data_IF_453857036540
#
_entry.id   IF_453857036540
#
_cell.length_a   1.000
_cell.length_b   1.000
_cell.length_c   1.000
_cell.angle_alpha   90.00
_cell.angle_beta   90.00
_cell.angle_gamma   90.00
#
_symmetry.space_group_name_H-M   'P 1'
#
loop_
_entity.id
_entity.type
_entity.pdbx_description
1 polymer ?
#
# COMPACT_ATOMS: atom_id res chain seq x y z
N UNK A 1 -25.36 -8.07 0.25
CA UNK A 1 -24.57 -7.72 -0.69
C UNK A 1 -23.04 -8.39 0.00
N UNK A 2 -22.68 -9.54 -0.95
CA UNK A 2 -21.02 -9.38 -0.69
C UNK A 2 -20.19 -8.28 -0.20
N UNK A 3 -19.95 -8.34 1.10
CA UNK A 3 -19.21 -7.02 1.23
C UNK A 3 -17.88 -7.56 1.33
N UNK A 4 -17.07 -6.93 0.15
CA UNK A 4 -15.91 -7.22 -0.52
C UNK A 4 -14.66 -6.93 1.00
N UNK A 5 -14.15 -7.80 1.48
CA UNK A 5 -13.61 -8.07 2.39
C UNK A 5 -12.01 -7.61 2.15
N UNK A 6 -11.58 -6.45 1.73
CA UNK A 6 -10.14 -6.14 1.75
C UNK A 6 -9.02 -6.70 2.97
N UNK A 7 -9.83 -6.97 4.19
CA UNK A 7 -8.75 -7.81 5.48
C UNK A 7 -8.36 -8.87 4.79
N UNK A 8 -8.96 -9.87 3.58
CA UNK A 8 -8.64 -11.05 3.23
C UNK A 8 -7.83 -11.39 2.33
N UNK A 9 -7.71 -10.40 0.91
CA UNK A 9 -7.08 -10.65 0.06
C UNK A 9 -6.36 -9.39 -0.20
N UNK A 10 -4.99 -8.92 0.35
CA UNK A 10 -3.77 -8.35 0.27
C UNK A 10 -3.50 -8.64 -1.73
N UNK A 11 -3.21 -7.66 -1.85
CA UNK A 11 -1.96 -6.38 -2.58
C UNK A 11 -2.81 -5.78 -3.90
N UNK A 12 -1.57 -4.71 -3.18
CA UNK A 12 -2.27 -3.38 -4.40
C UNK A 12 -0.77 -3.13 -5.07
N UNK A 13 -0.37 -3.25 -6.39
CA UNK A 13 0.39 -2.44 -6.99
C UNK A 13 0.56 -1.43 -7.52
N UNK A 14 1.24 -0.61 -7.26
CA UNK A 14 1.55 1.08 -7.60
C UNK A 14 1.49 1.03 -9.21
N UNK A 15 0.86 2.35 -9.97
CA UNK A 15 1.32 1.97 -11.39
C UNK A 15 2.32 2.13 -12.35
N UNK A 16 3.26 2.73 -11.93
CA UNK A 16 4.42 2.33 -11.95
C UNK A 16 5.68 0.89 -11.27
N UNK A 17 4.61 0.07 -11.04
CA UNK A 17 4.91 -1.29 -11.46
C UNK A 17 6.25 -1.38 -10.15
N UNK A 18 6.91 -0.36 -9.45
CA UNK A 18 8.03 -0.23 -8.44
C UNK A 18 7.51 -0.04 -7.16
N UNK A 19 6.51 -0.72 -6.66
CA UNK A 19 6.05 -0.54 -5.45
C UNK A 19 5.00 -1.29 -5.14
N UNK A 20 4.91 -2.26 -3.97
CA UNK A 20 3.74 -3.59 -3.80
C UNK A 20 3.16 -2.80 -2.50
N UNK A 21 2.05 -3.30 -1.74
CA UNK A 21 1.65 -2.97 -0.93
C UNK A 21 0.27 -4.31 -0.68
N UNK A 22 1.16 -4.97 0.78
CA UNK A 22 0.83 -6.12 1.49
C UNK A 22 -0.65 -5.67 2.73
N UNK A 23 -1.91 -5.65 2.72
CA UNK A 23 -2.20 -5.42 3.87
C UNK A 23 -2.99 -6.11 4.89
N UNK A 24 -2.31 -6.20 5.76
CA UNK A 24 -2.86 -7.14 7.30
C UNK A 24 -4.07 -7.21 7.40
N UNK A 25 -4.99 -8.39 6.91
CA UNK A 25 -5.90 -8.30 8.36
C UNK A 25 -6.10 -7.93 9.53
N UNK A 26 -5.01 -7.94 9.98
CA UNK A 26 -4.42 -7.64 11.74
C UNK A 26 -3.98 -6.33 11.68
N UNK A 27 -4.37 -5.17 10.74
CA UNK A 27 -4.40 -3.78 10.52
C UNK A 27 -2.39 -3.78 10.42
N UNK A 28 -1.64 -4.51 10.01
CA UNK A 28 -0.62 -4.03 9.34
C UNK A 28 -0.27 -4.14 7.75
N UNK A 29 0.77 -3.58 7.68
CA UNK A 29 0.85 -3.07 5.78
C UNK A 29 2.42 -3.19 6.00
N UNK A 30 2.96 -4.33 4.82
CA UNK A 30 3.90 -4.30 4.35
C UNK A 30 4.34 -3.73 3.04
N UNK A 31 5.29 -2.45 3.12
CA UNK A 31 5.33 -1.61 1.45
C UNK A 31 6.46 -2.35 0.91
N UNK A 32 6.83 -2.72 -0.12
CA UNK A 32 7.99 -3.24 -0.89
C UNK A 32 8.44 -2.07 -2.10
N UNK A 33 8.94 -1.41 -2.18
CA UNK A 33 9.38 -0.70 -3.23
C UNK A 33 11.09 -1.38 -3.77
N UNK A 34 11.45 -1.05 -5.12
CA UNK A 34 12.52 -1.42 -5.98
C UNK A 34 13.23 0.28 -5.87
N UNK A 35 14.55 0.39 -5.37
CA UNK A 35 15.69 1.38 -5.17
C UNK A 35 16.60 1.13 -6.22
N UNK A 36 17.81 1.48 -6.33
CA UNK A 36 19.25 1.31 -6.99
C UNK A 36 19.96 0.27 -6.32
N UNK A 37 19.66 -0.28 -5.11
CA UNK A 37 19.96 -1.06 -4.71
C UNK A 37 19.69 -2.55 -4.85
N UNK A 38 18.31 -2.68 -4.98
CA UNK A 38 17.27 -3.69 -5.01
C UNK A 38 16.42 -3.28 -4.45
N UNK A 39 15.83 -4.39 -3.74
CA UNK A 39 13.73 -4.63 -3.33
C UNK A 39 13.93 -4.41 -2.05
N UNK A 40 13.39 -3.43 -1.13
CA UNK A 40 13.29 -2.77 -0.10
C UNK A 40 11.87 -2.79 0.46
N UNK A 41 11.95 -3.49 1.73
CA UNK A 41 10.47 -3.67 2.65
C UNK A 41 10.65 -2.79 3.47
N UNK A 42 9.31 -2.13 4.11
CA UNK A 42 8.94 -1.66 5.10
C UNK A 42 7.64 -1.81 6.05
N UNK A 43 7.16 -2.35 7.33
CA UNK A 43 6.44 -2.73 7.25
C UNK A 43 5.92 -1.87 8.97
N UNK A 44 4.64 -1.20 8.44
CA UNK A 44 3.63 -0.36 9.45
C UNK A 44 2.01 -1.12 10.05
N UNK A 45 1.58 0.18 10.61
CA UNK A 45 0.27 -0.06 10.65
C UNK A 45 -0.74 0.64 9.50
N UNK A 46 -1.70 -0.41 9.50
CA UNK A 46 -3.23 -0.05 8.79
C UNK A 46 -4.16 0.42 9.59
N UNK A 47 -4.88 1.77 8.99
CA UNK A 47 -6.57 1.98 9.51
C UNK A 47 -7.21 2.10 8.07
N UNK A 48 -8.59 1.61 7.93
CA UNK A 48 -9.10 2.25 7.22
C UNK A 48 -10.86 2.21 8.06
N UNK A 49 -11.81 4.11 7.70
CA UNK A 49 -13.39 4.17 8.14
C UNK A 49 -14.05 4.12 7.18
N UNK A 50 -13.70 3.70 5.97
CA UNK A 50 -14.74 3.41 4.76
C UNK A 50 -14.72 4.75 4.09
N UNK A 51 -13.52 5.85 4.30
CA UNK A 51 -13.56 6.78 3.20
C UNK A 51 -11.80 7.26 3.24
N UNK A 52 -11.30 6.89 4.30
CA UNK A 52 -10.21 7.61 4.58
C UNK A 52 -9.03 6.43 4.85
N UNK A 53 -7.89 6.26 4.19
CA UNK A 53 -7.07 5.33 4.72
C UNK A 53 -5.69 5.72 5.49
N UNK A 54 -5.34 5.45 6.23
CA UNK A 54 -4.01 5.80 6.71
C UNK A 54 -3.00 4.91 6.74
N UNK A 55 -2.11 5.00 6.68
CA UNK A 55 -0.99 4.50 6.65
C UNK A 55 0.17 4.62 7.52
N UNK A 56 0.83 4.17 8.29
CA UNK A 56 1.46 4.59 8.94
C UNK A 56 2.41 4.09 9.00
N UNK A 57 4.17 4.57 8.54
CA UNK A 57 5.44 3.48 8.50
C UNK A 57 6.52 4.38 9.60
N UNK A 58 7.29 3.63 10.14
CA UNK A 58 8.48 4.42 10.72
C UNK A 58 7.51 6.06 11.50
N UNK A 59 8.40 6.76 11.39
CA UNK A 59 7.95 7.62 11.94
C UNK A 59 6.84 8.45 10.94
N UNK A 60 6.72 8.35 9.51
CA UNK A 60 5.75 9.08 8.69
C UNK A 60 4.37 8.42 8.87
N UNK A 61 3.22 9.30 8.66
CA UNK A 61 1.65 9.03 8.76
C UNK A 61 1.37 9.69 7.81
N UNK A 62 0.57 8.98 6.39
CA UNK A 62 0.21 9.44 5.36
C UNK A 62 -1.47 9.45 5.29
N UNK A 63 -2.37 9.96 5.32
CA UNK A 63 -4.17 10.03 4.85
C UNK A 63 -4.37 9.95 3.21
N UNK A 64 -5.03 9.34 2.93
CA UNK A 64 -5.38 9.43 2.12
C UNK A 64 -6.71 9.32 1.69
N UNK A 65 -7.67 9.81 0.80
CA UNK A 65 -9.28 9.82 0.70
C UNK A 65 -9.29 8.94 -0.77
N UNK A 66 -10.20 7.58 0.01
CA UNK A 66 -10.71 6.36 -1.02
C UNK A 66 -11.31 7.17 -1.95
N UNK A 67 -10.95 6.85 -3.43
CA UNK A 67 -11.90 7.72 -4.79
C UNK A 67 -12.81 6.43 -4.89
N UNK A 68 -11.88 4.96 -4.99
CA UNK A 68 -12.86 3.72 -5.31
C UNK A 68 -12.21 2.73 -4.77
N UNK A 69 -12.96 1.89 -4.26
CA UNK A 69 -12.76 0.47 -3.64
C UNK A 69 -13.58 -0.94 -4.44
N UNK A 70 -13.29 -1.74 -5.06
CA UNK A 70 -13.24 -2.55 -5.68
C UNK A 70 -12.58 -3.84 -5.60
N UNK A 71 -13.25 -5.62 -5.96
CA UNK A 71 -12.50 -6.44 -6.01
C UNK A 71 -11.06 -7.16 -6.50
N UNK A 72 -10.97 -5.24 -7.00
CA UNK A 72 -8.93 -5.70 -7.94
C UNK A 72 -8.75 -4.40 -8.13
N UNK A 73 -9.70 -3.30 -7.74
CA UNK A 73 -8.87 -1.84 -7.56
C UNK A 73 -9.07 -1.09 -6.11
N UNK A 74 -7.72 -0.18 -6.44
CA UNK A 74 -8.08 0.80 -4.89
C UNK A 74 -7.38 2.38 -5.54
N UNK A 75 -8.45 3.23 -5.58
CA UNK A 75 -8.12 4.26 -6.04
C UNK A 75 -7.85 5.38 -4.82
N UNK A 76 -6.56 5.90 -4.77
CA UNK A 76 -6.71 6.66 -3.57
C UNK A 76 -6.28 8.44 -4.00
N UNK A 77 -6.67 9.32 -2.91
CA UNK A 77 -6.40 10.77 -3.59
C UNK A 77 -5.63 11.28 -2.22
N UNK A 78 -4.52 11.74 -2.16
CA UNK A 78 -3.71 12.46 -1.31
C UNK A 78 -3.66 14.02 -1.74
N UNK A 79 -3.47 15.06 -0.93
CA UNK A 79 -3.38 16.49 -1.16
C UNK A 79 -2.24 17.13 0.21
N UNK A 80 -1.43 17.96 -0.49
CA UNK A 80 -0.68 18.80 0.58
C UNK A 80 -1.35 20.13 0.58
N UNK A 81 -2.29 20.48 -0.04
CA UNK A 81 -3.23 21.72 0.58
C UNK A 81 -2.87 22.76 -1.24
N UNK A 82 -1.62 22.07 -2.04
CA UNK A 82 -1.49 22.74 -3.58
C UNK A 82 -1.80 22.00 -4.60
N UNK A 83 -1.47 20.48 -4.65
CA UNK A 83 -1.57 19.56 -5.40
C UNK A 83 -2.42 18.38 -5.09
N UNK A 84 -2.97 17.69 -5.76
CA UNK A 84 -3.89 16.76 -5.82
C UNK A 84 -2.65 15.63 -6.32
N UNK A 85 -2.81 14.72 -5.53
CA UNK A 85 -1.59 13.25 -6.44
C UNK A 85 -2.90 11.91 -6.26
N UNK A 86 -3.00 11.32 -7.27
CA UNK A 86 -3.60 9.90 -6.89
C UNK A 86 -3.04 9.01 -7.74
N UNK A 87 -3.25 7.78 -6.57
CA UNK A 87 -2.65 6.28 -6.74
C UNK A 87 -3.55 5.42 -7.36
N UNK A 88 -3.78 4.78 -8.21
CA UNK A 88 -4.12 3.61 -8.87
C UNK A 88 -3.04 2.42 -8.42
N UNK A 89 -4.22 1.60 -7.50
CA UNK A 89 -3.79 0.42 -7.35
C UNK A 89 -4.41 -0.50 -7.75
N UNK A 90 -4.04 -1.75 -8.52
CA UNK A 90 -4.55 -2.96 -8.95
C UNK A 90 -3.72 -4.08 -8.24
N UNK A 91 -4.86 -5.11 -7.92
CA UNK A 91 -4.48 -6.31 -6.81
C UNK A 91 -3.72 -7.78 -8.15
N UNK A 92 -2.54 -7.58 -7.52
CA UNK A 92 -1.71 -8.59 -8.13
C UNK A 92 -1.19 -9.17 -7.43
N UNK A 93 -0.94 -10.11 -7.49
CA UNK A 93 0.48 -11.61 -6.51
C UNK A 93 1.83 -10.73 -6.36
N UNK A 94 2.44 -10.54 -5.16
CA UNK A 94 3.92 -9.91 -5.35
C UNK A 94 4.30 -11.40 -5.67
N UNK A 95 5.41 -10.70 -6.70
CA UNK A 95 6.32 -12.09 -7.12
C UNK A 95 7.35 -12.25 -6.03
N UNK A 96 7.71 -13.68 -6.43
CA UNK A 96 8.45 -14.54 -5.24
C UNK A 96 9.76 -14.28 -5.07
N UNK A 97 10.36 -13.57 -5.69
CA UNK A 97 11.39 -12.95 -6.29
C UNK A 97 11.25 -11.54 -5.45
N UNK A 98 10.64 -10.83 -5.54
CA UNK A 98 10.63 -9.26 -4.79
C UNK A 98 10.44 -9.67 -3.03
N UNK A 99 9.47 -11.09 -2.49
CA UNK A 99 9.38 -11.00 -1.76
C UNK A 99 10.20 -11.84 -0.49
N UNK A 100 11.01 -12.53 -1.48
CA UNK A 100 12.44 -13.13 -0.87
C UNK A 100 13.70 -12.49 -1.07
N UNK A 101 13.93 -11.69 -2.09
CA UNK A 101 15.12 -10.78 -1.90
C UNK A 101 14.71 -9.15 -1.11
N UNK A 102 13.70 -8.82 -0.88
CA UNK A 102 13.09 -7.50 -0.20
C UNK A 102 14.19 -7.73 1.14
N UNK A 103 15.22 -6.16 1.49
CA UNK A 103 15.56 -6.07 2.52
C UNK A 103 14.83 -5.15 3.55
N UNK A 104 15.02 -5.01 4.80
CA UNK A 104 14.42 -4.33 5.47
C UNK A 104 15.24 -2.86 5.43
N UNK A 105 13.85 -1.96 5.04
CA UNK A 105 14.44 -0.45 5.01
C UNK A 105 14.72 -0.19 6.61
N UNK A 106 16.24 0.68 7.23
CA UNK A 106 16.82 1.48 8.02
C UNK A 106 16.94 2.25 7.47
N UNK A 107 16.18 3.21 8.01
CA UNK A 107 16.28 4.73 7.90
C UNK A 107 17.48 5.01 8.58
N UNK A 108 18.89 5.23 8.11
CA UNK A 108 20.03 5.78 8.38
C UNK A 108 20.61 7.32 8.94
#
# INVERSE_FOLDING_TARGET
MSSFDWESEKIALDEDEKTYYDFNPLGTLTAYWLDYEGWYKESGAYSFDGRVITLTTGQESVQSKVIKLTKTELVVEQSDGKYVERYWMKKKPIPSDVSANAKDYVDE
#
